data_IF_496578133709
#
_entry.id   IF_496578133709
#
_cell.length_a   1.000
_cell.length_b   1.000
_cell.length_c   1.000
_cell.angle_alpha   90.00
_cell.angle_beta   90.00
_cell.angle_gamma   90.00
#
_symmetry.space_group_name_H-M   'P 1'
#
loop_
_entity.id
_entity.type
_entity.pdbx_description
1 polymer ?
#
# COMPACT_ATOMS: atom_id res chain seq x y z
N UNK A 1 12.81 9.76 104.89
CA UNK A 1 13.05 8.80 103.59
C UNK A 1 12.09 8.92 102.41
N UNK A 2 11.80 9.90 101.64
CA UNK A 2 11.36 9.47 100.52
C UNK A 2 11.38 10.74 99.25
N UNK A 3 12.83 11.50 99.61
CA UNK A 3 13.38 12.27 97.96
C UNK A 3 13.73 12.43 97.12
N UNK A 4 14.59 10.67 97.28
CA UNK A 4 15.67 10.22 96.26
C UNK A 4 15.13 9.48 95.33
N UNK A 5 13.53 9.03 95.62
CA UNK A 5 12.91 8.54 94.55
C UNK A 5 11.97 8.65 93.54
N UNK A 6 11.66 10.04 93.96
CA UNK A 6 10.84 11.08 93.40
C UNK A 6 11.60 12.22 92.17
N UNK A 7 13.18 11.64 92.12
CA UNK A 7 13.90 12.55 91.24
C UNK A 7 14.30 11.87 90.53
N UNK A 8 14.55 10.68 90.55
CA UNK A 8 14.80 9.42 89.87
C UNK A 8 13.71 9.19 88.71
N UNK A 9 12.29 8.74 89.37
CA UNK A 9 10.89 9.02 88.53
C UNK A 9 11.12 10.05 87.38
N UNK A 10 11.74 11.57 88.19
CA UNK A 10 10.90 12.39 87.22
C UNK A 10 12.30 12.84 85.85
N UNK A 11 13.39 11.93 86.14
CA UNK A 11 14.33 12.16 85.04
C UNK A 11 14.03 11.09 84.22
N UNK A 12 13.46 9.99 84.69
CA UNK A 12 13.00 8.84 83.29
C UNK A 12 11.82 9.30 83.12
N UNK A 13 10.81 9.71 83.27
CA UNK A 13 9.73 10.50 82.63
C UNK A 13 10.28 11.53 81.55
N UNK A 14 10.96 11.97 81.95
CA UNK A 14 11.84 13.14 80.68
C UNK A 14 12.92 12.76 79.88
N UNK A 15 13.13 11.67 79.99
CA UNK A 15 14.19 10.64 79.00
C UNK A 15 12.97 10.07 78.52
N UNK A 16 11.86 9.40 78.57
CA UNK A 16 10.99 8.84 77.95
C UNK A 16 10.29 9.56 77.40
N UNK A 17 9.66 10.76 77.47
CA UNK A 17 9.05 11.76 76.25
C UNK A 17 10.10 12.43 75.39
N UNK A 18 11.22 12.51 75.39
CA UNK A 18 12.21 12.55 74.73
C UNK A 18 12.55 11.72 73.77
N UNK A 19 12.49 10.32 73.75
CA UNK A 19 12.59 9.04 73.32
C UNK A 19 10.92 8.95 72.41
N UNK A 20 9.89 9.40 72.98
CA UNK A 20 8.71 9.58 71.94
C UNK A 20 8.88 10.44 71.27
N UNK A 21 9.25 11.93 71.19
CA UNK A 21 9.63 13.15 70.53
C UNK A 21 10.23 12.73 69.38
N UNK A 22 11.25 12.28 69.48
CA UNK A 22 12.23 11.55 68.78
C UNK A 22 11.26 10.60 67.79
N UNK A 23 10.90 9.80 68.26
CA UNK A 23 10.25 8.61 67.84
C UNK A 23 9.25 9.16 66.72
N UNK A 24 8.63 10.41 67.08
CA UNK A 24 6.91 10.86 66.62
C UNK A 24 7.93 11.73 65.28
N UNK A 25 9.10 12.43 65.63
CA UNK A 25 9.44 12.90 64.55
C UNK A 25 10.44 11.94 63.51
N UNK A 26 10.49 10.81 63.78
CA UNK A 26 11.38 9.88 62.85
C UNK A 26 9.67 9.38 62.02
N UNK A 27 9.20 9.10 62.64
CA UNK A 27 7.55 8.55 62.37
C UNK A 27 7.14 9.63 61.19
N UNK A 28 7.06 10.99 61.34
CA UNK A 28 6.46 11.74 60.06
C UNK A 28 7.73 11.57 59.09
N UNK A 29 8.73 11.77 59.15
CA UNK A 29 9.63 12.02 57.85
C UNK A 29 9.46 11.17 57.11
N UNK A 30 9.08 9.88 57.89
CA UNK A 30 9.33 8.35 56.95
C UNK A 30 8.14 8.40 56.70
N UNK A 31 6.62 9.03 57.35
CA UNK A 31 5.41 9.02 56.41
C UNK A 31 5.59 9.91 55.13
N UNK A 32 5.94 11.16 55.24
CA UNK A 32 6.58 11.94 54.40
C UNK A 32 6.94 11.83 53.19
N UNK A 33 8.28 10.85 53.13
CA UNK A 33 8.47 9.96 52.15
C UNK A 33 8.07 8.99 51.45
N UNK A 34 7.34 7.90 52.12
CA UNK A 34 6.30 7.29 52.04
C UNK A 34 5.16 7.78 51.01
N UNK A 35 4.93 9.12 51.17
CA UNK A 35 3.70 10.54 50.22
C UNK A 35 4.17 10.77 49.57
N UNK A 36 5.67 11.13 49.11
CA UNK A 36 6.35 11.78 48.13
C UNK A 36 6.45 10.65 47.18
N UNK A 37 6.96 9.75 47.54
CA UNK A 37 6.99 8.69 46.79
C UNK A 37 5.84 7.75 46.53
N UNK A 38 5.13 7.71 46.97
CA UNK A 38 3.18 6.94 46.10
C UNK A 38 3.07 8.49 45.27
N UNK A 39 3.27 9.87 45.24
CA UNK A 39 2.60 11.13 44.57
C UNK A 39 3.75 10.90 42.96
N UNK A 40 4.61 10.22 43.17
CA UNK A 40 5.60 10.15 41.96
C UNK A 40 5.05 9.04 41.00
N UNK A 41 5.39 8.09 41.74
CA UNK A 41 4.44 6.75 41.50
C UNK A 41 2.72 6.83 40.59
N UNK A 42 2.25 7.50 41.40
CA UNK A 42 1.07 7.80 40.69
C UNK A 42 1.48 8.98 39.48
N UNK A 43 2.01 9.34 39.88
CA UNK A 43 2.50 10.57 38.14
C UNK A 43 3.11 9.63 37.15
N UNK A 44 4.01 8.81 37.59
CA UNK A 44 4.44 8.44 36.63
C UNK A 44 3.57 7.27 35.86
N UNK A 45 2.77 6.17 36.80
CA UNK A 45 1.30 6.02 36.40
C UNK A 45 0.75 6.56 35.37
N UNK A 46 0.46 7.44 35.63
CA UNK A 46 -0.78 8.80 34.82
C UNK A 46 0.01 8.93 33.62
N UNK A 47 1.48 9.66 33.22
CA UNK A 47 2.50 9.59 32.19
C UNK A 47 2.53 8.03 31.28
N UNK A 48 2.86 7.40 32.14
CA UNK A 48 2.76 5.63 31.24
C UNK A 48 1.33 5.34 30.78
N UNK A 49 0.60 5.53 31.16
CA UNK A 49 -1.13 5.36 31.21
C UNK A 49 -1.09 6.23 29.30
N UNK A 50 -0.89 7.85 29.51
CA UNK A 50 -0.75 8.65 28.28
C UNK A 50 -0.30 8.06 27.28
N UNK A 51 0.75 7.77 27.59
CA UNK A 51 1.75 7.39 26.82
C UNK A 51 1.77 6.07 25.56
N UNK A 52 1.19 4.92 26.48
CA UNK A 52 0.28 3.55 25.78
C UNK A 52 -1.08 4.43 24.98
N UNK A 53 -2.04 5.14 25.61
CA UNK A 53 -3.20 5.43 25.19
C UNK A 53 -2.54 6.19 23.28
N UNK A 54 -2.01 7.24 23.39
CA UNK A 54 -1.05 7.84 22.42
C UNK A 54 -0.51 6.47 21.22
N UNK A 55 0.45 5.84 21.69
CA UNK A 55 0.65 4.70 21.42
C UNK A 55 0.11 4.02 20.36
N UNK A 56 -1.41 3.45 21.22
CA UNK A 56 -2.62 2.69 20.65
C UNK A 56 -2.90 3.48 19.47
N UNK A 57 -3.43 4.46 20.08
CA UNK A 57 -4.53 5.38 18.69
C UNK A 57 -3.80 5.48 17.53
N UNK A 58 -1.81 5.90 17.45
CA UNK A 58 -1.23 5.96 16.38
C UNK A 58 -1.54 4.89 15.81
N UNK A 59 -1.15 3.38 16.42
CA UNK A 59 -1.12 2.06 16.11
C UNK A 59 -2.22 1.81 15.04
N UNK A 60 -3.58 2.38 15.85
CA UNK A 60 -4.85 1.86 15.57
C UNK A 60 -5.15 2.69 14.01
N UNK A 61 -4.83 3.89 14.04
CA UNK A 61 -4.87 4.98 12.70
C UNK A 61 -3.59 4.26 11.64
N UNK A 62 -2.43 3.96 12.14
CA UNK A 62 -1.88 3.22 11.11
C UNK A 62 -2.59 1.76 10.48
N UNK A 63 -2.90 0.97 11.28
CA UNK A 63 -4.16 -0.45 11.16
C UNK A 63 -4.93 0.20 10.31
N UNK A 64 -5.77 1.45 10.65
CA UNK A 64 -7.11 1.69 9.64
C UNK A 64 -6.52 2.40 8.49
N UNK A 65 -5.34 2.83 7.91
CA UNK A 65 -4.79 3.56 6.85
C UNK A 65 -4.35 2.24 5.88
N UNK A 66 -4.34 1.03 6.70
CA UNK A 66 -3.39 -0.10 6.14
C UNK A 66 -4.31 -1.24 5.94
N UNK A 67 -5.49 -0.68 6.07
CA UNK A 67 -7.10 -1.71 5.89
C UNK A 67 -7.28 -1.00 4.77
N UNK A 68 -7.72 0.66 4.66
CA UNK A 68 -8.15 1.34 3.54
C UNK A 68 -7.63 0.99 2.67
N UNK A 69 -6.02 0.98 2.91
CA UNK A 69 -5.35 0.98 1.49
C UNK A 69 -5.32 -0.91 0.92
N UNK A 70 -5.29 -1.85 2.04
CA UNK A 70 -5.95 -2.95 1.67
C UNK A 70 -6.96 -3.07 0.51
N UNK A 71 -8.20 -2.38 1.16
CA UNK A 71 -9.46 -2.19 0.45
C UNK A 71 -9.33 -1.52 -0.82
N UNK A 72 -8.43 -0.56 -1.21
CA UNK A 72 -8.27 0.19 -2.15
C UNK A 72 -7.71 -0.74 -3.43
N UNK A 73 -6.86 -1.46 -2.36
CA UNK A 73 -5.93 -1.99 -3.53
C UNK A 73 -6.86 -4.01 -4.22
N UNK A 74 -7.43 -4.09 -3.48
CA UNK A 74 -8.31 -5.16 -3.85
C UNK A 74 -9.62 -4.93 -4.74
N UNK A 75 -9.50 -3.42 -4.52
CA UNK A 75 -10.92 -3.00 -5.53
C UNK A 75 -10.26 -2.44 -6.86
N UNK A 76 -9.19 -2.14 -6.91
CA UNK A 76 -7.95 -2.46 -8.26
C UNK A 76 -7.41 -3.22 -8.83
N UNK A 77 -7.79 -4.73 -8.39
CA UNK A 77 -7.27 -5.58 -9.01
C UNK A 77 -8.36 -6.47 -8.80
N UNK A 78 -9.14 -6.95 -10.25
CA UNK A 78 -10.04 -8.13 -10.29
C UNK A 78 -9.55 -9.40 -9.97
N UNK A 79 -8.13 -9.96 -10.63
CA UNK A 79 -7.76 -11.13 -10.59
C UNK A 79 -7.15 -11.58 -9.24
N UNK A 80 -7.24 -11.12 -8.35
CA UNK A 80 -6.93 -11.69 -6.63
C UNK A 80 -8.17 -12.12 -5.77
N UNK A 81 -9.25 -11.59 -6.02
CA UNK A 81 -10.76 -11.92 -5.49
C UNK A 81 -11.18 -13.59 -5.79
N UNK A 82 -10.93 -13.58 -7.49
CA UNK A 82 -12.07 -14.76 -7.98
C UNK A 82 -10.25 -15.90 -7.48
N UNK A 83 -9.44 -15.86 -7.04
CA UNK A 83 -8.58 -16.68 -6.94
C UNK A 83 -8.31 -17.57 -5.34
N UNK A 84 -8.31 -16.12 -4.17
CA UNK A 84 -8.05 -16.50 -3.11
C UNK A 84 -9.29 -16.94 -2.28
N UNK A 85 -10.77 -16.83 -2.93
CA UNK A 85 -11.50 -17.25 -1.50
C UNK A 85 -12.36 -18.55 -2.25
N UNK A 86 -11.52 -19.73 -2.84
CA UNK A 86 -11.86 -20.85 -3.11
C UNK A 86 -11.05 -21.95 -2.19
N UNK A 87 -9.95 -21.07 -1.64
CA UNK A 87 -9.25 -22.09 -0.85
C UNK A 87 -9.34 -22.48 0.94
N UNK A 88 -10.20 -21.80 0.95
CA UNK A 88 -10.52 -20.62 2.35
C UNK A 88 -11.86 -21.84 3.38
N UNK A 89 -13.18 -22.51 2.27
CA UNK A 89 -14.48 -22.72 2.81
C UNK A 89 -15.06 -23.74 2.43
N UNK A 90 -14.08 -24.84 3.22
CA UNK A 90 -14.08 -26.11 3.52
C UNK A 90 -15.28 -26.05 4.46
N UNK A 91 -16.48 -26.22 4.61
CA UNK A 91 -17.85 -26.08 5.43
C UNK A 91 -17.99 -24.33 5.72
N UNK A 92 -19.39 -24.52 5.33
CA UNK A 92 -20.75 -24.91 5.86
C UNK A 92 -21.61 -24.79 4.83
N UNK A 93 -22.60 -25.52 4.82
CA UNK A 93 -23.72 -25.56 3.46
C UNK A 93 -24.55 -24.03 3.77
N UNK A 94 -24.54 -23.46 3.02
CA UNK A 94 -25.41 -22.14 2.22
C UNK A 94 -25.70 -21.60 1.01
N UNK A 95 -27.17 -22.08 0.26
CA UNK A 95 -27.60 -21.58 -0.88
C UNK A 95 -26.95 -20.38 -1.14
N UNK A 96 -25.87 -20.17 -1.65
CA UNK A 96 -25.13 -18.69 -2.25
C UNK A 96 -25.31 -18.53 -4.07
N UNK A 97 -26.52 -17.37 -3.72
CA UNK A 97 -26.72 -16.61 -4.81
C UNK A 97 -25.69 -16.12 -5.52
N UNK A 98 -24.91 -16.16 -6.22
CA UNK A 98 -23.74 -15.46 -6.57
C UNK A 98 -23.60 -13.93 -6.72
N UNK A 99 -23.20 -13.56 -5.62
CA UNK A 99 -23.23 -12.32 -5.30
C UNK A 99 -22.37 -11.82 -6.23
N UNK A 100 -22.83 -10.90 -6.97
CA UNK A 100 -21.30 -9.79 -7.97
C UNK A 100 -20.66 -9.30 -7.11
N UNK A 101 -19.69 -8.86 -7.39
CA UNK A 101 -18.17 -7.68 -7.37
C UNK A 101 -18.77 -6.60 -6.81
N UNK A 102 -19.88 -6.21 -7.95
CA UNK A 102 -20.64 -5.13 -7.82
C UNK A 102 -21.40 -4.41 -6.54
N UNK A 103 -22.16 -5.91 -6.38
CA UNK A 103 -23.07 -5.47 -5.20
C UNK A 103 -22.49 -5.86 -4.00
N UNK A 104 -21.21 -6.16 -3.81
CA UNK A 104 -20.25 -6.53 -2.75
C UNK A 104 -19.65 -4.29 -2.35
N UNK A 105 -19.70 -4.09 -3.90
CA UNK A 105 -18.76 -2.55 -3.50
C UNK A 105 -20.17 -1.63 -3.57
N UNK A 106 -21.64 -1.62 -4.22
CA UNK A 106 -22.53 -1.27 -3.55
C UNK A 106 -22.87 -1.33 -1.95
N UNK A 107 -22.83 -2.93 -1.51
CA UNK A 107 -22.71 -3.00 -0.10
C UNK A 107 -21.82 -2.15 0.82
N UNK A 108 -20.94 -1.45 0.04
CA UNK A 108 -19.87 -0.44 1.59
C UNK A 108 -19.78 0.70 0.21
N UNK A 109 -21.03 1.17 -0.42
CA UNK A 109 -20.96 2.18 -0.57
C UNK A 109 -20.36 3.28 -1.59
N UNK A 110 -19.38 2.41 -2.28
CA UNK A 110 -18.55 2.66 -3.03
C UNK A 110 -19.16 3.34 -4.44
N UNK A 111 -19.67 3.97 -5.19
CA UNK A 111 -19.99 4.42 -6.33
C UNK A 111 -19.51 3.83 -7.72
N UNK A 112 -19.60 4.23 -8.49
CA UNK A 112 -18.48 3.75 -9.75
C UNK A 112 -17.55 5.43 -10.14
N UNK A 113 -18.32 6.15 -9.35
CA UNK A 113 -17.53 8.21 -9.87
C UNK A 113 -16.18 7.48 -8.53
N UNK A 114 -16.57 7.07 -7.84
CA UNK A 114 -15.54 7.19 -6.71
C UNK A 114 -14.10 6.23 -7.09
N UNK A 115 -14.45 4.79 -7.63
CA UNK A 115 -13.69 3.90 -8.64
C UNK A 115 -13.07 4.59 -9.32
N UNK A 116 -13.45 5.33 -10.76
CA UNK A 116 -13.02 6.28 -11.56
C UNK A 116 -11.86 6.99 -10.92
N UNK A 117 -12.09 7.99 -10.44
CA UNK A 117 -11.91 9.19 -9.48
C UNK A 117 -10.51 8.76 -8.79
N UNK A 118 -10.31 7.74 -7.98
CA UNK A 118 -9.65 6.55 -7.16
C UNK A 118 -8.38 5.97 -8.04
N UNK A 119 -8.74 5.30 -9.08
CA UNK A 119 -8.09 4.20 -10.16
C UNK A 119 -7.08 5.46 -11.08
N UNK A 120 -7.88 6.55 -11.54
CA UNK A 120 -7.44 7.61 -12.58
C UNK A 120 -6.60 8.65 -11.75
N UNK A 121 -6.79 8.80 -10.49
CA UNK A 121 -6.19 10.11 -9.66
C UNK A 121 -4.85 10.75 -10.31
N UNK A 122 -4.01 9.77 -10.93
CA UNK A 122 -2.93 10.03 -11.79
C UNK A 122 -2.94 10.77 -13.10
N UNK A 123 -3.88 10.17 -13.43
CA UNK A 123 -4.53 10.71 -14.97
C UNK A 123 -5.62 11.79 -15.03
N UNK A 124 -6.78 11.96 -14.09
CA UNK A 124 -7.84 12.95 -15.10
C UNK A 124 -7.31 14.17 -14.57
N UNK A 125 -6.43 14.56 -13.50
CA UNK A 125 -6.26 16.21 -12.63
C UNK A 125 -5.47 17.06 -13.83
N UNK A 126 -4.91 16.28 -14.98
CA UNK A 126 -3.98 16.79 -15.74
C UNK A 126 -4.75 16.86 -16.81
N UNK A 127 -5.93 16.36 -17.51
CA UNK A 127 -6.32 16.60 -18.52
C UNK A 127 -7.15 18.29 -18.29
N UNK A 128 -6.88 18.84 -19.53
CA UNK A 128 -7.36 19.95 -20.16
C UNK A 128 -8.63 19.41 -21.05
N UNK A 129 -9.40 19.42 -20.54
CA UNK A 129 -11.66 18.43 -21.42
C UNK A 129 -11.92 19.58 -21.23
N UNK A 130 -12.93 20.01 -22.33
CA UNK A 130 -14.25 20.45 -21.87
C UNK A 130 -15.07 19.86 -20.61
N UNK A 131 -16.09 20.35 -20.03
CA UNK A 131 -16.30 19.59 -18.94
C UNK A 131 -17.30 18.57 -19.34
N UNK A 132 -17.91 18.64 -20.82
CA UNK A 132 -18.87 17.79 -21.42
C UNK A 132 -17.73 16.20 -21.74
N UNK A 133 -17.02 16.26 -22.63
CA UNK A 133 -15.78 15.26 -22.87
C UNK A 133 -15.01 14.93 -21.27
N UNK A 134 -15.41 15.88 -20.37
CA UNK A 134 -14.50 14.69 -19.33
C UNK A 134 -15.43 14.23 -18.32
N UNK A 135 -16.76 14.52 -18.35
CA UNK A 135 -18.23 14.05 -18.19
C UNK A 135 -18.29 12.38 -19.03
N UNK A 136 -17.79 12.58 -20.01
CA UNK A 136 -18.13 11.49 -21.17
C UNK A 136 -17.19 10.53 -20.98
N UNK A 137 -16.01 10.59 -20.66
CA UNK A 137 -14.39 10.31 -20.51
C UNK A 137 -14.90 9.61 -19.47
N UNK A 138 -15.10 10.03 -17.80
CA UNK A 138 -15.77 9.48 -16.82
C UNK A 138 -16.70 8.57 -16.73
N UNK A 139 -17.89 8.86 -17.50
CA UNK A 139 -19.05 7.31 -18.46
C UNK A 139 -18.19 6.00 -18.43
N UNK A 140 -16.74 6.43 -19.56
CA UNK A 140 -16.59 5.44 -20.56
C UNK A 140 -15.66 4.47 -19.29
N UNK A 141 -14.52 5.21 -18.56
CA UNK A 141 -14.31 4.87 -17.73
C UNK A 141 -14.42 4.39 -16.61
N UNK A 142 -15.98 4.53 -16.13
CA UNK A 142 -16.57 3.47 -15.26
C UNK A 142 -17.12 2.23 -15.98
N UNK A 143 -17.86 2.56 -17.39
CA UNK A 143 -18.07 1.45 -17.97
C UNK A 143 -16.89 0.34 -18.09
N UNK A 144 -15.62 0.47 -18.14
CA UNK A 144 -14.76 0.23 -18.22
C UNK A 144 -14.59 -0.52 -17.15
N UNK A 145 -14.06 -0.13 -15.84
CA UNK A 145 -14.26 -0.43 -14.45
C UNK A 145 -15.38 -1.86 -14.26
N UNK A 146 -16.85 -1.26 -14.22
CA UNK A 146 -17.58 -2.50 -14.69
C UNK A 146 -17.83 -3.59 -15.60
N UNK A 147 -16.93 -3.41 -16.52
CA UNK A 147 -16.75 -4.46 -17.61
C UNK A 147 -15.52 -5.66 -17.09
N UNK A 148 -14.11 -4.99 -16.52
CA UNK A 148 -13.28 -5.80 -16.01
C UNK A 148 -13.96 -6.67 -14.69
N UNK A 149 -14.69 -5.98 -14.08
CA UNK A 149 -15.33 -6.75 -12.52
C UNK A 149 -16.37 -7.67 -12.99
N UNK A 150 -17.03 -7.80 -13.98
CA UNK A 150 -17.66 -8.65 -14.46
C UNK A 150 -17.13 -10.05 -14.14
N UNK A 151 -17.62 -11.14 -13.22
CA UNK A 151 -17.01 -12.53 -13.22
C UNK A 151 -17.94 -13.30 -15.04
N UNK A 152 -16.54 -13.75 -15.16
CA UNK A 152 -16.39 -14.39 -16.46
C UNK A 152 -16.07 -15.86 -16.28
N UNK A 153 -16.17 -16.41 -14.77
CA UNK A 153 -16.02 -17.99 -14.81
C UNK A 153 -16.86 -18.06 -13.35
N UNK A 154 -17.94 -19.15 -13.07
CA UNK A 154 -18.46 -19.76 -12.10
C UNK A 154 -17.87 -20.90 -11.77
N UNK A 155 -18.44 -21.71 -10.59
CA UNK A 155 -18.42 -23.48 -10.17
C UNK A 155 -18.77 -24.41 -11.58
N UNK A 156 -19.80 -23.79 -12.23
CA UNK A 156 -20.22 -24.95 -13.19
C UNK A 156 -19.74 -24.38 -14.81
N UNK A 157 -18.67 -23.28 -14.80
CA UNK A 157 -18.42 -22.69 -16.19
C UNK A 157 -17.07 -23.38 -17.06
N UNK A 158 -17.59 -24.28 -17.90
CA UNK A 158 -16.98 -24.90 -18.93
C UNK A 158 -15.84 -24.19 -19.34
N UNK A 159 -14.74 -25.18 -19.79
CA UNK A 159 -13.48 -24.42 -20.41
C UNK A 159 -14.47 -23.48 -21.47
N UNK A 160 -14.48 -24.19 -22.74
CA UNK A 160 -15.37 -23.07 -23.86
C UNK A 160 -16.04 -21.82 -23.40
N UNK A 161 -17.02 -22.03 -22.77
CA UNK A 161 -18.31 -21.38 -21.97
C UNK A 161 -16.81 -20.06 -21.28
N UNK A 162 -15.81 -20.42 -20.53
CA UNK A 162 -14.94 -19.58 -20.13
C UNK A 162 -14.11 -19.07 -21.45
N UNK A 163 -13.78 -19.67 -22.06
CA UNK A 163 -12.62 -18.92 -23.49
C UNK A 163 -13.87 -17.63 -24.06
N UNK A 164 -14.94 -18.13 -24.40
CA UNK A 164 -16.11 -17.30 -25.00
C UNK A 164 -16.38 -16.29 -23.97
N UNK A 165 -16.47 -16.31 -22.28
CA UNK A 165 -16.44 -15.13 -21.76
C UNK A 165 -15.42 -14.01 -21.61
N UNK A 166 -14.72 -14.77 -21.86
CA UNK A 166 -13.44 -14.04 -21.90
C UNK A 166 -12.64 -12.86 -23.20
N UNK A 167 -13.03 -13.63 -24.25
CA UNK A 167 -13.06 -12.98 -25.30
C UNK A 167 -14.31 -12.10 -25.51
N UNK A 168 -15.86 -12.16 -25.32
CA UNK A 168 -16.50 -11.06 -24.94
C UNK A 168 -15.94 -9.99 -24.14
N UNK A 169 -15.52 -10.18 -22.97
CA UNK A 169 -15.60 -9.53 -22.07
C UNK A 169 -13.94 -8.18 -22.84
N UNK A 170 -12.99 -9.07 -23.69
CA UNK A 170 -12.00 -8.31 -24.40
C UNK A 170 -12.49 -7.37 -25.59
N UNK A 171 -13.43 -8.12 -26.08
CA UNK A 171 -14.02 -6.97 -26.79
C UNK A 171 -14.78 -5.93 -26.74
N UNK A 172 -15.87 -6.33 -25.68
CA UNK A 172 -16.32 -5.19 -25.01
C UNK A 172 -14.99 -4.28 -24.45
N UNK A 173 -13.88 -4.16 -23.45
CA UNK A 173 -12.96 -3.45 -23.53
C UNK A 173 -12.28 -2.92 -24.09
N UNK A 174 -12.02 -3.25 -25.59
CA UNK A 174 -12.09 -2.55 -26.79
C UNK A 174 -12.41 -2.04 -27.44
N UNK A 175 -14.23 -2.01 -27.42
CA UNK A 175 -14.80 -1.23 -27.84
C UNK A 175 -14.67 0.23 -26.90
N UNK A 176 -15.25 -0.19 -25.62
CA UNK A 176 -14.55 1.16 -24.70
C UNK A 176 -13.67 1.96 -24.82
N UNK A 177 -12.31 1.15 -24.98
CA UNK A 177 -10.95 2.10 -25.14
C UNK A 177 -11.23 2.50 -26.66
N UNK A 178 -11.48 2.19 -27.61
CA UNK A 178 -11.73 2.97 -28.80
C UNK A 178 -12.80 3.92 -28.86
N UNK A 179 -13.95 4.18 -28.11
CA UNK A 179 -14.49 5.53 -27.63
C UNK A 179 -13.58 6.13 -26.81
N UNK A 180 -13.05 5.72 -25.91
CA UNK A 180 -12.14 6.77 -25.15
C UNK A 180 -11.00 7.47 -26.48
N UNK A 181 -10.09 6.81 -27.20
CA UNK A 181 -9.50 7.45 -28.27
C UNK A 181 -10.55 8.10 -29.06
N UNK A 182 -11.73 8.32 -28.99
CA UNK A 182 -12.17 9.58 -30.24
C UNK A 182 -12.65 10.73 -28.67
N UNK A 183 -12.21 10.63 -27.57
CA UNK A 183 -12.96 11.88 -26.80
C UNK A 183 -11.39 12.10 -26.27
N UNK A 184 -10.39 11.37 -26.44
CA UNK A 184 -8.64 11.70 -25.92
C UNK A 184 -8.02 12.76 -26.95
N UNK A 185 -7.32 13.70 -26.74
CA UNK A 185 -5.93 13.66 -27.80
C UNK A 185 -5.16 12.92 -27.95
N UNK A 186 -4.28 12.73 -28.89
CA UNK A 186 -3.18 11.50 -28.97
C UNK A 186 -2.09 11.26 -27.95
N UNK A 187 -1.69 12.13 -27.26
CA UNK A 187 -0.88 12.37 -26.41
C UNK A 187 -1.41 11.65 -24.75
N UNK A 188 -2.56 12.38 -24.75
CA UNK A 188 -3.44 11.92 -23.47
C UNK A 188 -3.82 10.53 -23.77
N UNK A 189 -4.39 10.06 -24.88
CA UNK A 189 -4.51 8.99 -25.25
C UNK A 189 -3.45 8.07 -24.75
N UNK A 190 -1.95 8.14 -25.18
CA UNK A 190 -1.00 7.31 -24.78
C UNK A 190 -0.86 7.16 -23.68
N UNK A 191 -0.94 8.19 -23.07
CA UNK A 191 -1.27 7.85 -21.24
C UNK A 191 -2.24 7.23 -20.67
N UNK A 192 -3.18 7.37 -20.94
CA UNK A 192 -4.14 6.61 -20.67
C UNK A 192 -3.87 5.09 -20.86
N UNK A 193 -3.61 4.64 -22.26
CA UNK A 193 -2.96 3.45 -22.72
C UNK A 193 -1.95 3.14 -21.86
N UNK A 194 -0.93 3.60 -21.51
CA UNK A 194 -0.19 3.04 -20.35
C UNK A 194 -0.88 2.97 -19.20
N UNK A 195 -1.68 4.15 -18.31
CA UNK A 195 -2.45 3.86 -17.31
C UNK A 195 -3.19 2.89 -16.87
N UNK A 196 -4.30 2.37 -17.40
CA UNK A 196 -5.29 2.28 -17.67
C UNK A 196 -5.46 0.62 -16.70
N UNK A 197 -4.08 -0.22 -17.07
CA UNK A 197 -3.74 -1.41 -16.50
C UNK A 197 -2.87 -1.24 -15.48
N UNK A 198 -2.18 -0.19 -14.92
CA UNK A 198 -1.16 0.00 -14.29
C UNK A 198 -1.42 -0.19 -12.66
N UNK A 199 -2.38 -0.67 -11.92
CA UNK A 199 -2.68 -0.58 -11.05
C UNK A 199 -1.90 -1.25 -10.16
N UNK A 200 -0.83 -2.44 -10.43
CA UNK A 200 -0.11 -3.22 -9.89
C UNK A 200 1.56 -1.98 -9.62
N UNK A 201 1.77 -1.32 -10.48
CA UNK A 201 2.54 -0.19 -10.75
C UNK A 201 2.56 0.45 -9.65
N UNK A 202 1.08 1.41 -9.82
CA UNK A 202 0.57 2.63 -9.43
C UNK A 202 0.83 2.37 -7.28
N UNK A 203 0.44 1.07 -6.98
CA UNK A 203 0.95 0.21 -5.73
C UNK A 203 2.07 0.41 -5.42
N UNK A 204 3.03 -0.20 -6.08
CA UNK A 204 4.30 -0.38 -6.39
C UNK A 204 5.18 0.62 -6.02
N UNK A 205 4.64 1.89 -6.40
CA UNK A 205 5.07 3.77 -6.17
C UNK A 205 4.53 3.83 -4.89
N UNK A 206 3.37 3.89 -4.87
CA UNK A 206 3.29 4.16 -3.45
C UNK A 206 3.53 3.41 -2.53
N UNK A 207 4.01 2.40 -2.37
CA UNK A 207 4.81 1.82 -0.94
C UNK A 207 6.36 2.05 -1.45
N UNK A 208 7.06 2.25 -2.65
CA UNK A 208 7.78 3.64 -2.56
C UNK A 208 8.27 4.76 -1.57
N UNK A 209 7.32 5.20 -2.39
CA UNK A 209 7.03 6.85 -1.94
C UNK A 209 6.47 6.80 -0.27
N UNK A 210 6.32 5.98 0.68
CA UNK A 210 5.36 5.64 2.03
C UNK A 210 7.35 5.37 2.91
N UNK A 211 8.10 4.52 1.66
CA UNK A 211 9.59 3.92 2.33
C UNK A 211 10.72 5.15 2.49
N UNK A 212 10.29 6.40 2.00
CA UNK A 212 11.01 7.80 1.68
C UNK A 212 10.83 8.61 3.15
N UNK A 213 11.72 9.10 3.99
CA UNK A 213 11.79 10.18 4.40
C UNK A 213 10.27 10.82 4.23
N UNK A 214 9.24 11.53 5.19
CA UNK A 214 8.33 12.37 4.90
C UNK A 214 8.97 13.97 4.19
N UNK A 215 10.22 14.00 4.41
CA UNK A 215 10.53 15.46 3.59
C UNK A 215 11.15 15.11 2.34
N UNK A 216 11.08 14.19 1.85
CA UNK A 216 11.62 13.46 1.04
C UNK A 216 11.06 12.45 0.31
N UNK A 217 9.58 12.69 0.38
CA UNK A 217 7.98 12.37 -0.36
C UNK A 217 7.95 13.04 -1.66
N UNK A 218 7.64 12.27 -2.48
CA UNK A 218 7.20 12.51 -3.92
C UNK A 218 6.32 12.97 -3.85
N UNK A 219 5.99 14.51 -4.64
CA UNK A 219 4.88 15.12 -4.86
C UNK A 219 4.19 14.62 -6.14
N UNK A 220 3.35 14.52 -6.26
CA UNK A 220 2.16 14.15 -7.57
C UNK A 220 2.80 14.27 -8.64
N UNK A 221 3.11 15.72 -9.24
CA UNK A 221 4.01 15.57 -10.28
C UNK A 221 5.25 14.66 -10.83
N UNK A 222 6.19 14.15 -9.52
CA UNK A 222 7.10 13.32 -9.44
C UNK A 222 6.92 11.67 -9.13
N UNK A 223 5.40 11.32 -8.97
CA UNK A 223 5.06 10.57 -8.74
C UNK A 223 4.42 10.23 -10.06
N UNK A 224 3.50 11.06 -10.87
CA UNK A 224 3.38 10.47 -12.08
C UNK A 224 4.23 10.59 -13.29
N UNK A 225 5.19 11.22 -13.48
CA UNK A 225 6.50 11.31 -14.07
C UNK A 225 7.40 10.19 -14.07
N UNK A 226 7.22 9.46 -12.76
CA UNK A 226 8.32 8.45 -12.91
C UNK A 226 7.20 7.05 -12.94
N UNK A 227 6.16 7.13 -12.75
CA UNK A 227 5.18 5.81 -13.26
C UNK A 227 5.00 5.87 -14.74
N UNK A 228 4.37 7.28 -14.98
CA UNK A 228 4.78 7.29 -17.16
C UNK A 228 6.18 6.40 -17.75
N UNK A 229 7.45 6.98 -17.30
CA UNK A 229 8.80 6.46 -17.34
C UNK A 229 8.39 4.94 -17.11
N UNK A 230 8.40 4.38 -15.68
CA UNK A 230 8.27 2.82 -15.53
C UNK A 230 7.63 2.22 -16.90
N UNK A 231 6.13 3.02 -16.96
CA UNK A 231 5.48 2.11 -18.03
C UNK A 231 5.49 2.13 -19.75
N UNK A 232 6.19 3.04 -19.64
CA UNK A 232 6.79 3.67 -21.15
C UNK A 232 8.06 2.55 -21.30
N UNK A 233 9.26 2.45 -20.47
CA UNK A 233 10.07 1.47 -20.49
C UNK A 233 9.60 0.02 -20.12
N UNK A 234 8.98 -0.37 -19.76
CA UNK A 234 8.25 -1.57 -19.57
C UNK A 234 7.19 -1.70 -20.62
N UNK A 235 6.73 -1.44 -21.51
CA UNK A 235 6.21 -1.18 -22.16
C UNK A 235 6.72 -1.69 -23.68
N UNK A 236 8.34 -0.82 -23.62
CA UNK A 236 9.28 -1.00 -24.83
C UNK A 236 9.57 -2.62 -24.57
N UNK A 237 9.80 -2.62 -23.18
CA UNK A 237 10.47 -4.51 -22.62
C UNK A 237 9.68 -5.44 -23.34
N UNK A 238 8.31 -5.20 -23.39
CA UNK A 238 7.28 -6.41 -23.76
C UNK A 238 7.13 -6.35 -25.11
N UNK A 239 7.51 -5.42 -25.46
CA UNK A 239 7.24 -5.84 -27.22
C UNK A 239 8.47 -6.57 -27.64
N UNK A 240 9.92 -6.08 -27.25
CA UNK A 240 11.19 -6.89 -27.17
C UNK A 240 10.99 -8.50 -26.74
N UNK A 241 10.08 -8.53 -25.72
CA UNK A 241 10.02 -10.05 -25.13
C UNK A 241 9.17 -10.78 -26.18
N UNK A 242 8.05 -9.90 -26.62
CA UNK A 242 7.02 -10.69 -27.67
C UNK A 242 7.84 -10.76 -28.77
N UNK A 243 8.72 -9.84 -29.47
CA UNK A 243 9.57 -10.77 -30.95
C UNK A 243 10.55 -11.55 -30.42
N UNK A 244 11.36 -11.37 -29.26
CA UNK A 244 12.12 -12.81 -28.53
C UNK A 244 11.43 -13.83 -28.63
N UNK A 245 10.64 -14.39 -28.07
CA UNK A 245 9.71 -15.13 -27.76
C UNK A 245 9.46 -15.72 -29.75
N UNK A 246 8.89 -14.94 -30.50
CA UNK A 246 8.73 -15.46 -31.85
C UNK A 246 9.93 -16.03 -31.94
N UNK A 247 11.44 -15.15 -32.06
CA UNK A 247 12.84 -15.90 -32.49
C UNK A 247 12.74 -16.92 -32.11
N UNK A 248 12.52 -17.61 -30.53
CA UNK A 248 12.82 -18.57 -29.69
C UNK A 248 11.67 -19.97 -30.36
N UNK A 249 11.06 -19.43 -31.14
CA UNK A 249 10.10 -20.68 -32.00
C UNK A 249 10.53 -21.23 -32.83
N UNK A 250 11.56 -19.95 -33.53
CA UNK A 250 11.65 -20.34 -35.05
C UNK A 250 13.24 -20.85 -34.81
N UNK A 251 13.50 -21.51 -34.03
CA UNK A 251 14.47 -22.36 -33.43
C UNK A 251 16.12 -21.60 -34.03
N UNK A 252 16.94 -23.13 -33.48
CA UNK A 252 18.42 -23.20 -34.28
C UNK A 252 19.31 -21.56 -33.26
N UNK A 253 19.87 -20.63 -34.76
CA UNK A 253 20.67 -19.33 -34.28
C UNK A 253 19.93 -18.31 -33.73
N UNK A 254 18.63 -18.59 -34.13
CA UNK A 254 17.33 -17.36 -34.10
C UNK A 254 17.35 -17.46 -32.55
N UNK A 255 16.89 -18.59 -31.64
CA UNK A 255 16.47 -18.65 -30.48
C UNK A 255 17.72 -18.29 -29.63
N UNK A 256 19.07 -17.96 -30.19
CA UNK A 256 20.03 -17.44 -29.06
C UNK A 256 20.37 -15.73 -29.78
N UNK A 257 19.55 -15.04 -30.36
CA UNK A 257 19.49 -14.26 -30.56
C UNK A 257 18.34 -12.99 -29.84
N UNK A 258 17.25 -14.33 -29.80
CA UNK A 258 16.13 -14.09 -28.91
C UNK A 258 16.81 -13.96 -27.47
N UNK A 259 17.38 -14.90 -26.78
CA UNK A 259 18.22 -14.62 -25.63
C UNK A 259 18.76 -13.09 -25.36
N UNK A 260 19.50 -12.84 -26.38
CA UNK A 260 20.67 -12.19 -26.20
C UNK A 260 19.43 -10.30 -26.17
N UNK A 261 19.10 -9.96 -26.84
CA UNK A 261 17.37 -9.30 -27.21
C UNK A 261 16.60 -9.08 -26.16
N UNK A 262 16.30 -10.75 -25.52
CA UNK A 262 15.65 -9.88 -23.83
C UNK A 262 16.40 -9.65 -22.82
N UNK A 263 17.38 -9.90 -22.68
CA UNK A 263 18.29 -9.39 -21.81
C UNK A 263 18.87 -8.05 -22.03
N UNK A 264 19.55 -7.85 -23.37
CA UNK A 264 19.53 -6.18 -23.77
C UNK A 264 18.37 -5.43 -23.22
N UNK A 265 17.30 -5.93 -24.06
CA UNK A 265 16.07 -5.07 -23.61
C UNK A 265 16.02 -4.87 -22.27
N UNK A 266 16.47 -6.27 -21.46
CA UNK A 266 15.52 -5.89 -19.82
C UNK A 266 16.89 -4.44 -19.32
N UNK A 267 18.40 -4.37 -19.51
CA UNK A 267 19.26 -3.66 -19.13
C UNK A 267 18.74 -2.37 -19.97
N UNK A 268 18.22 -2.52 -20.80
CA UNK A 268 17.75 -0.87 -21.60
C UNK A 268 16.72 -0.38 -20.83
N UNK A 269 15.27 -1.00 -20.30
CA UNK A 269 14.79 -0.58 -19.55
C UNK A 269 15.52 0.21 -18.03
N UNK A 270 16.21 -0.82 -17.48
CA UNK A 270 16.32 -0.52 -16.18
C UNK A 270 17.50 0.75 -16.30
N UNK A 271 18.37 0.85 -17.36
CA UNK A 271 18.98 2.23 -18.19
C UNK A 271 18.41 3.55 -18.38
N UNK A 272 17.38 3.37 -19.01
CA UNK A 272 16.49 4.77 -19.47
C UNK A 272 15.56 4.55 -18.33
N UNK A 273 15.33 4.23 -17.40
CA UNK A 273 14.11 4.17 -16.85
C UNK A 273 15.05 4.94 -15.26
N UNK A 274 16.24 4.69 -14.98
CA UNK A 274 16.69 5.72 -13.82
C UNK A 274 17.43 6.78 -14.83
N UNK A 275 17.25 6.60 -16.08
CA UNK A 275 18.14 7.98 -16.60
C UNK A 275 17.02 9.10 -16.79
N UNK A 276 15.78 8.54 -16.41
CA UNK A 276 14.77 9.50 -16.67
C UNK A 276 14.17 10.12 -15.51
N UNK A 277 13.99 8.86 -14.14
CA UNK A 277 13.95 8.81 -13.31
C UNK A 277 15.02 10.45 -12.24
N UNK A 278 16.31 10.38 -12.65
CA UNK A 278 17.36 11.18 -12.42
C UNK A 278 17.05 12.91 -13.15
N UNK A 279 16.01 13.07 -13.61
CA UNK A 279 15.92 14.26 -14.48
C UNK A 279 14.78 15.02 -13.79
N UNK A 280 13.96 14.35 -12.85
CA UNK A 280 13.18 14.66 -12.27
C UNK A 280 12.84 14.46 -10.48
N UNK A 281 13.62 13.54 -9.93
CA UNK A 281 14.12 13.46 -8.72
C UNK A 281 15.26 14.25 -8.17
N UNK A 282 15.14 14.91 -6.85
CA UNK A 282 16.30 15.18 -6.19
C UNK A 282 17.17 14.11 -5.93
N UNK A 283 18.37 14.64 -5.66
CA UNK A 283 19.33 13.48 -5.91
C UNK A 283 18.96 11.97 -4.51
N UNK A 284 18.66 12.56 -3.27
CA UNK A 284 18.68 11.54 -2.11
C UNK A 284 17.19 11.11 -2.76
N UNK A 285 16.09 10.90 -3.38
CA UNK A 285 14.95 10.36 -3.72
C UNK A 285 15.49 9.56 -4.91
N UNK A 286 16.12 9.94 -5.55
CA UNK A 286 16.75 9.05 -6.89
C UNK A 286 17.93 8.12 -6.08
N UNK A 287 18.54 8.33 -5.59
CA UNK A 287 19.31 6.98 -4.12
C UNK A 287 18.24 6.31 -4.04
N UNK A 288 17.61 6.09 -3.19
CA UNK A 288 16.34 5.57 -2.76
C UNK A 288 15.61 4.55 -3.42
N UNK A 289 15.35 5.53 -4.75
CA UNK A 289 14.71 4.51 -6.13
C UNK A 289 15.43 3.10 -6.59
N UNK A 290 17.16 4.15 -6.72
CA UNK A 290 17.79 3.16 -7.25
C UNK A 290 17.96 1.81 -6.62
N UNK A 291 18.06 2.02 -4.91
CA UNK A 291 17.93 0.73 -4.38
C UNK A 291 17.18 -0.15 -4.38
N UNK A 292 15.60 0.77 -4.46
CA UNK A 292 14.61 0.00 -4.43
C UNK A 292 14.24 -0.95 -5.51
N UNK A 293 14.12 -0.49 -6.72
CA UNK A 293 14.12 -1.05 -8.00
C UNK A 293 15.21 -1.94 -8.29
N UNK A 294 16.60 -1.89 -8.06
CA UNK A 294 17.56 -2.36 -8.38
C UNK A 294 17.40 -4.01 -7.98
N UNK A 295 16.65 -4.31 -6.90
CA UNK A 295 16.12 -5.39 -6.53
C UNK A 295 15.29 -5.96 -7.09
N UNK A 296 14.33 -5.39 -8.01
CA UNK A 296 13.24 -5.90 -8.71
C UNK A 296 14.00 -6.24 -9.86
N UNK A 297 14.51 -5.20 -10.61
CA UNK A 297 15.62 -5.54 -11.90
C UNK A 297 16.19 -6.85 -11.65
N UNK A 298 17.47 -6.94 -10.79
CA UNK A 298 18.33 -7.98 -10.22
C UNK A 298 16.97 -9.17 -10.63
N UNK A 299 15.82 -9.49 -9.58
CA UNK A 299 14.86 -10.54 -9.43
C UNK A 299 14.46 -10.99 -11.10
N UNK A 300 14.20 -9.82 -11.90
CA UNK A 300 13.61 -10.47 -13.31
C UNK A 300 15.05 -10.67 -13.93
N UNK A 301 15.88 -9.94 -14.03
CA UNK A 301 17.22 -10.96 -14.94
C UNK A 301 17.07 -12.06 -14.44
N UNK A 302 17.34 -12.63 -12.68
CA UNK A 302 17.16 -13.92 -12.59
C UNK A 302 16.56 -14.92 -13.08
N UNK A 303 15.15 -14.33 -12.98
CA UNK A 303 14.22 -15.13 -13.89
C UNK A 303 14.14 -15.46 -14.67
N UNK A 304 14.57 -14.55 -15.99
CA UNK A 304 15.14 -14.57 -17.62
C UNK A 304 16.16 -15.50 -17.75
N UNK A 305 17.10 -15.52 -17.23
CA UNK A 305 18.42 -16.41 -17.08
C UNK A 305 17.77 -17.81 -16.60
N UNK A 306 17.04 -17.93 -15.73
CA UNK A 306 16.53 -19.55 -15.09
C UNK A 306 15.57 -19.85 -16.38
N UNK A 307 15.00 -18.92 -17.35
CA UNK A 307 13.74 -19.69 -18.33
C UNK A 307 14.59 -20.07 -19.51
N UNK A 308 15.73 -19.13 -19.70
CA UNK A 308 16.57 -19.49 -20.90
C UNK A 308 17.23 -21.06 -20.98
N UNK A 309 17.47 -21.69 -19.37
CA UNK A 309 18.20 -22.86 -19.19
C UNK A 309 17.69 -23.63 -19.57
#
# INVERSE_FOLDING_TARGET
>A
MNRENTVGKLRATKLILVVLAVALICSTVVAGNVYIQLENTKQQLANLQTENATALTQVRSQYQADIDELQNYILSQPDLASGAMQQGLMATHCESDVVSNNELAAMAGVTPDVIVDKKYALFLPDLTLPQNEMETLKKLLAAREAVLNKTTASYYTTEEELARNVEQQQQALESIDKEVAAVLPQEEYENYRLLKDSGFEQYQQKQFNRALAPESQLDNIQQRSLLLAKLKNKDSFNNQLSLANQLAQDGGAAANDGKQLIMSALDSYSQNYFAEAKSVLTQEQYNALVEYESQQFSQMRRSLRNSME
#
